data_IF_139044679679
#
_entry.id   IF_139044679679
#
_cell.length_a   1.000
_cell.length_b   1.000
_cell.length_c   1.000
_cell.angle_alpha   90.00
_cell.angle_beta   90.00
_cell.angle_gamma   90.00
#
_symmetry.space_group_name_H-M   'P 1'
#
loop_
_entity.id
_entity.type
_entity.pdbx_description
1 polymer ?
#
# COMPACT_ATOMS: atom_id res chain seq x y z
N UNK A 1 -7.33 -7.20 14.35
CA UNK A 1 -5.67 -7.18 13.51
C UNK A 1 -4.96 -5.86 13.32
N UNK A 2 -3.86 -5.69 13.29
CA UNK A 2 -2.85 -5.21 12.64
C UNK A 2 -1.88 -5.54 12.06
N UNK A 3 -1.72 -5.70 10.61
CA UNK A 3 -0.47 -5.93 9.54
C UNK A 3 0.56 -4.56 9.80
N UNK A 4 1.81 -4.77 9.85
CA UNK A 4 2.66 -3.85 9.35
C UNK A 4 3.53 -4.41 8.03
N UNK A 5 3.25 -4.37 7.06
CA UNK A 5 3.90 -4.59 6.00
C UNK A 5 5.39 -3.67 5.64
N UNK A 6 6.45 -3.56 5.52
CA UNK A 6 7.51 -3.32 5.13
C UNK A 6 8.70 -3.62 4.09
N UNK A 7 9.10 -3.04 3.69
CA UNK A 7 10.30 -3.12 2.36
C UNK A 7 11.57 -2.14 3.03
N UNK A 8 12.80 -3.58 3.66
CA UNK A 8 13.88 -2.89 3.79
C UNK A 8 15.29 -3.34 3.32
N UNK A 9 16.05 -2.98 3.10
CA UNK A 9 17.68 -3.49 2.79
C UNK A 9 18.14 -3.89 4.01
N UNK A 10 19.02 -4.78 3.49
CA UNK A 10 20.04 -5.30 4.43
C UNK A 10 20.70 -4.76 5.56
N UNK A 11 20.65 -3.41 5.30
CA UNK A 11 21.07 -2.17 6.54
C UNK A 11 20.50 -1.50 7.50
N UNK A 12 18.81 -2.63 7.28
CA UNK A 12 17.51 -2.00 8.11
C UNK A 12 16.94 -0.54 7.72
N UNK A 13 17.42 0.19 6.47
CA UNK A 13 16.54 1.18 5.65
C UNK A 13 15.56 1.11 5.07
N UNK A 14 14.35 1.60 5.74
CA UNK A 14 12.78 1.15 5.10
C UNK A 14 12.91 2.19 3.55
N UNK A 15 12.25 1.72 2.68
CA UNK A 15 11.61 1.89 1.74
C UNK A 15 10.76 1.88 1.29
N UNK A 16 9.74 1.55 2.08
CA UNK A 16 8.18 1.29 1.94
C UNK A 16 7.44 0.88 2.99
N UNK A 17 6.48 1.30 3.20
CA UNK A 17 5.34 0.86 4.22
C UNK A 17 4.05 1.29 4.18
N UNK A 18 3.22 -0.20 4.78
CA UNK A 18 2.12 -0.23 4.48
C UNK A 18 1.09 -0.90 5.86
N UNK A 19 0.29 -0.15 6.57
CA UNK A 19 -0.80 -0.18 7.09
C UNK A 19 -2.06 -1.32 6.78
N UNK A 20 -2.17 -2.18 7.30
CA UNK A 20 -3.36 -2.60 6.52
C UNK A 20 -4.25 -3.06 8.55
N UNK A 21 -5.32 -2.77 8.47
CA UNK A 21 -6.03 -3.83 9.92
C UNK A 21 -7.45 -3.90 9.13
N UNK A 22 -7.18 -5.03 9.98
CA UNK A 22 -8.51 -6.34 10.14
C UNK A 22 -9.37 -6.33 11.41
N UNK A 23 -10.57 -5.20 11.04
CA UNK A 23 -11.75 -5.74 12.26
C UNK A 23 -12.71 -5.91 12.23
N UNK A 24 -13.20 -7.13 12.82
CA UNK A 24 -14.31 -7.95 12.75
C UNK A 24 -14.52 -8.09 10.93
N UNK A 25 -15.24 -8.18 10.44
CA UNK A 25 -15.60 -8.18 8.80
C UNK A 25 -14.91 -6.88 8.12
N UNK A 26 -14.34 -6.36 8.03
CA UNK A 26 -13.40 -5.20 7.45
C UNK A 26 -12.36 -5.31 7.70
N UNK A 27 -11.77 -5.07 6.43
CA UNK A 27 -10.17 -4.60 5.88
C UNK A 27 -10.15 -3.24 5.74
N UNK A 28 -9.32 -2.42 5.94
CA UNK A 28 -8.37 -1.01 5.47
C UNK A 28 -7.00 -1.02 5.78
N UNK A 29 -6.75 -0.56 4.65
CA UNK A 29 -5.54 0.20 4.47
C UNK A 29 -5.19 1.76 5.14
N UNK A 30 -4.48 1.70 6.03
CA UNK A 30 -5.09 3.06 6.93
C UNK A 30 -3.88 3.90 6.22
N UNK A 31 -2.47 3.47 5.72
CA UNK A 31 -1.39 4.24 5.32
C UNK A 31 -0.75 3.10 4.49
N UNK A 32 -0.32 3.90 3.18
CA UNK A 32 0.94 3.38 2.48
C UNK A 32 1.39 4.64 1.88
N UNK A 33 2.69 4.37 1.93
CA UNK A 33 3.76 5.35 2.10
C UNK A 33 4.72 4.62 1.41
N UNK A 34 5.88 5.18 0.65
CA UNK A 34 6.91 4.68 -0.41
C UNK A 34 7.83 6.43 -0.24
N UNK A 35 8.98 5.49 0.50
CA UNK A 35 9.91 7.15 0.33
C UNK A 35 10.56 6.99 -1.25
N UNK A 36 10.59 8.58 -1.56
CA UNK A 36 11.28 9.01 -2.61
C UNK A 36 12.76 8.84 -2.29
N UNK A 37 13.28 9.17 -3.41
CA UNK A 37 14.77 8.98 -3.51
C UNK A 37 14.87 10.67 -2.81
N UNK A 38 15.28 10.57 -1.35
CA UNK A 38 16.61 11.42 -1.24
C UNK A 38 17.64 10.83 -1.63
N UNK A 39 18.25 10.84 -2.48
CA UNK A 39 19.48 10.63 -3.22
C UNK A 39 20.49 11.19 -2.11
N UNK A 40 21.34 10.76 -1.58
CA UNK A 40 22.81 11.23 -1.32
C UNK A 40 22.72 11.60 -2.71
N UNK A 41 23.37 12.80 -2.92
CA UNK A 41 24.22 13.42 -3.61
C UNK A 41 25.19 12.77 -4.20
N UNK A 42 25.39 12.13 -5.60
CA UNK A 42 26.25 11.46 -6.12
C UNK A 42 25.91 9.92 -6.79
N UNK A 43 25.37 9.32 -6.63
CA UNK A 43 24.60 8.05 -7.24
C UNK A 43 23.40 8.12 -7.89
N UNK A 44 23.67 8.19 -9.63
CA UNK A 44 22.28 7.45 -10.64
C UNK A 44 22.38 6.52 -11.09
N UNK A 45 21.07 6.31 -10.13
CA UNK A 45 20.95 4.68 -9.91
C UNK A 45 19.15 4.77 -10.26
N UNK A 46 18.72 5.80 -11.57
CA UNK A 46 17.00 5.83 -12.00
C UNK A 46 16.10 4.92 -11.94
N UNK A 47 16.11 3.94 -11.61
CA UNK A 47 14.75 2.92 -11.16
C UNK A 47 14.59 1.78 -9.80
N UNK A 48 15.01 2.42 -8.91
CA UNK A 48 15.08 0.95 -7.35
C UNK A 48 13.96 1.71 -6.36
N UNK A 49 12.87 2.36 -7.03
CA UNK A 49 11.40 2.09 -6.41
C UNK A 49 10.50 2.06 -7.01
N UNK A 50 10.44 2.34 -8.28
CA UNK A 50 9.13 1.96 -9.12
C UNK A 50 8.45 0.76 -8.59
N UNK A 51 7.12 0.50 -8.34
CA UNK A 51 6.06 -0.26 -8.14
C UNK A 51 6.23 -0.76 -6.59
N UNK A 52 7.16 -0.69 -5.70
CA UNK A 52 7.34 -0.52 -4.14
C UNK A 52 5.74 -1.18 -3.46
N UNK A 53 5.11 0.38 -3.62
CA UNK A 53 3.22 0.37 -3.13
C UNK A 53 3.03 -0.65 -3.97
N UNK A 54 2.73 -0.70 -5.28
CA UNK A 54 2.17 -1.88 -5.76
C UNK A 54 2.67 -3.20 -5.44
N UNK A 55 3.61 -3.32 -4.78
CA UNK A 55 4.03 -4.88 -3.96
C UNK A 55 3.13 -4.67 -2.64
N UNK A 56 3.38 -4.01 -2.09
CA UNK A 56 2.85 -3.61 -0.93
C UNK A 56 1.01 -3.87 -0.75
N UNK A 57 0.76 -3.30 -1.68
CA UNK A 57 -1.04 -3.36 -2.37
C UNK A 57 -1.44 -4.86 -2.06
N UNK A 58 -0.15 -5.44 -3.57
CA UNK A 58 -0.35 -6.59 -3.77
C UNK A 58 -0.42 -8.02 -2.43
N UNK A 59 0.13 -7.37 -1.39
CA UNK A 59 0.44 -8.22 -0.25
C UNK A 59 -0.64 -8.47 0.63
N UNK A 60 -0.90 -6.97 0.83
CA UNK A 60 -1.81 -6.61 1.71
C UNK A 60 -3.68 -7.56 0.76
N UNK A 61 -3.74 -7.12 -0.22
CA UNK A 61 -4.94 -8.12 -1.42
C UNK A 61 -4.35 -9.80 -0.97
N UNK A 62 -3.39 -10.48 -0.91
CA UNK A 62 -2.80 -11.51 -0.05
C UNK A 62 -4.05 -11.93 0.76
N UNK A 63 -3.33 -11.21 2.14
CA UNK A 63 -3.60 -11.21 3.14
C UNK A 63 -5.07 -11.52 3.32
N UNK A 64 -5.87 -10.56 2.97
CA UNK A 64 -7.49 -10.39 3.27
C UNK A 64 -8.45 -11.35 2.44
N UNK A 65 -7.49 -11.60 0.82
CA UNK A 65 -7.98 -13.15 0.21
C UNK A 65 -8.18 -14.55 1.24
N UNK A 66 -7.43 -14.09 2.72
CA UNK A 66 -7.07 -15.55 3.16
C UNK A 66 -8.14 -15.21 4.26
N UNK A 67 -9.09 -14.85 4.56
CA UNK A 67 -10.03 -13.70 5.52
C UNK A 67 -11.39 -14.43 5.00
N UNK A 68 -12.77 -14.32 5.37
CA UNK A 68 -14.07 -14.00 4.77
C UNK A 68 -14.12 -12.95 3.77
N UNK A 69 -13.55 -11.64 4.25
CA UNK A 69 -13.71 -10.19 3.72
C UNK A 69 -13.82 -9.92 2.11
N UNK A 70 -14.45 -9.68 1.61
CA UNK A 70 -15.31 -9.39 0.33
C UNK A 70 -14.39 -8.07 -0.74
N UNK A 71 -14.10 -7.03 0.42
CA UNK A 71 -13.70 -5.92 0.29
C UNK A 71 -12.48 -5.47 0.63
N UNK A 72 -11.57 -4.79 0.14
CA UNK A 72 -10.27 -3.92 1.00
C UNK A 72 -10.37 -2.25 0.61
N UNK A 73 -11.05 -1.72 1.71
CA UNK A 73 -10.71 -0.09 1.66
C UNK A 73 -9.81 0.13 2.06
N UNK A 74 -9.48 1.45 1.17
CA UNK A 74 -8.14 2.48 1.72
C UNK A 74 -8.37 3.67 1.88
N UNK A 75 -8.32 4.09 3.18
CA UNK A 75 -8.34 5.39 3.49
C UNK A 75 -7.27 6.63 2.44
N UNK A 76 -7.98 7.37 1.47
CA UNK A 76 -6.88 8.15 0.50
C UNK A 76 -7.63 9.21 0.47
N UNK A 77 -6.31 10.48 0.47
CA UNK A 77 -6.93 11.49 0.50
C UNK A 77 -7.05 11.86 -1.48
N UNK A 78 -7.44 13.06 -1.70
CA UNK A 78 -8.34 13.11 -2.87
C UNK A 78 -6.87 13.38 -4.13
N UNK A 79 -5.89 14.02 -3.79
CA UNK A 79 -4.87 13.99 -4.71
C UNK A 79 -3.95 12.35 -5.19
N UNK A 80 -4.37 11.38 -4.14
CA UNK A 80 -3.76 10.31 -4.86
C UNK A 80 -4.60 9.36 -5.04
N UNK A 81 -5.95 9.47 -4.99
CA UNK A 81 -7.20 8.34 -5.47
C UNK A 81 -6.92 7.77 -7.01
N UNK A 82 -6.19 8.72 -7.75
CA UNK A 82 -5.92 8.11 -9.16
C UNK A 82 -4.57 7.30 -9.16
N UNK A 83 -3.79 7.56 -8.36
CA UNK A 83 -2.64 5.98 -8.30
C UNK A 83 -3.69 4.50 -7.79
N UNK A 84 -4.95 4.71 -6.90
CA UNK A 84 -5.40 3.49 -6.38
C UNK A 84 -6.48 3.02 -7.80
N UNK A 85 -6.99 3.68 -8.91
CA UNK A 85 -7.77 3.63 -9.70
C UNK A 85 -6.93 2.86 -10.97
N UNK A 86 -5.78 3.46 -10.90
CA UNK A 86 -4.74 2.37 -11.97
C UNK A 86 -4.36 0.81 -11.09
N UNK A 87 -4.46 0.58 -10.11
CA UNK A 87 -4.76 -0.21 -9.72
C UNK A 87 -6.09 -1.31 -9.23
N UNK A 88 -6.80 -0.91 -9.53
CA UNK A 88 -8.75 -1.46 -10.30
C UNK A 88 -9.16 -1.33 -8.67
N UNK A 89 -9.20 -0.25 -7.90
CA UNK A 89 -9.07 0.34 -6.99
C UNK A 89 -10.73 1.76 -7.53
N UNK A 90 -11.89 1.92 -6.75
CA UNK A 90 -12.73 3.03 -7.45
C UNK A 90 -13.14 3.53 -6.33
N UNK A 91 -13.66 4.62 -6.35
CA UNK A 91 -14.02 5.64 -5.33
C UNK A 91 -15.42 4.99 -4.60
N UNK A 92 -16.12 4.95 -3.62
CA UNK A 92 -16.63 4.02 -2.88
C UNK A 92 -17.11 4.72 -1.91
N UNK A 93 -17.97 5.95 -1.50
CA UNK A 93 -18.17 7.11 -0.47
C UNK A 93 -16.75 7.71 -0.23
N UNK A 94 -16.54 7.55 0.81
CA UNK A 94 -14.79 8.32 1.33
C UNK A 94 -13.66 7.56 0.76
N UNK A 95 -14.03 6.30 0.75
CA UNK A 95 -12.94 5.09 0.55
C UNK A 95 -12.95 4.42 -0.67
N UNK A 96 -11.63 4.21 -1.15
CA UNK A 96 -11.17 3.80 -2.40
C UNK A 96 -10.73 1.91 -1.96
N UNK A 97 -11.81 1.68 -3.02
CA UNK A 97 -12.61 0.08 -2.61
C UNK A 97 -12.08 -1.16 -3.44
N UNK A 98 -11.91 -2.08 -3.32
CA UNK A 98 -11.77 -2.99 -4.23
C UNK A 98 -12.41 -4.43 -3.88
N UNK A 99 -13.33 -5.57 -4.65
CA UNK A 99 -13.44 -6.78 -4.43
C UNK A 99 -12.03 -7.17 -3.94
N UNK A 100 -11.92 -8.08 -3.38
CA UNK A 100 -10.57 -8.96 -2.74
C UNK A 100 -11.22 -10.64 -3.87
#
# INVERSE_FOLDING_TARGET
EEYFLQIVNKDNILFALLRLRIKGEEAFIRELHVYGKSTALGKRGKIQHRGLGKKLMKKAEEIVKKTEIKKLKVISGVGVREYYRKIGYKLEKEYMTKSI
#
